data_IF_101764680696
#
_entry.id   IF_101764680696
#
_cell.length_a   1.000
_cell.length_b   1.000
_cell.length_c   1.000
_cell.angle_alpha   90.00
_cell.angle_beta   90.00
_cell.angle_gamma   90.00
#
_symmetry.space_group_name_H-M   'P 1'
#
loop_
_entity.id
_entity.type
_entity.pdbx_description
1 polymer ?
#
# COMPACT_ATOMS: atom_id res chain seq x y z
N UNK A 1 -5.87 -3.20 21.79
CA UNK A 1 -4.85 -2.95 21.16
C UNK A 1 -4.22 -1.89 20.10
N UNK A 2 -3.53 -0.81 20.08
CA UNK A 2 -3.40 -0.69 18.89
C UNK A 2 -1.89 -0.71 18.13
N UNK A 3 -2.50 -0.90 16.62
CA UNK A 3 -1.42 -1.09 15.74
C UNK A 3 -1.01 0.47 15.08
N UNK A 4 0.32 1.34 15.44
CA UNK A 4 0.08 2.80 14.40
C UNK A 4 1.07 3.04 13.74
N UNK A 5 2.18 1.71 13.57
CA UNK A 5 3.31 1.52 12.63
C UNK A 5 3.31 1.98 11.34
N UNK A 6 4.01 3.20 10.84
CA UNK A 6 3.75 2.94 9.48
C UNK A 6 4.01 1.96 8.79
N UNK A 7 5.22 1.30 9.16
CA UNK A 7 5.40 -0.39 8.40
C UNK A 7 4.72 -1.32 8.59
N UNK A 8 4.39 -1.40 9.71
CA UNK A 8 2.94 -2.39 9.68
C UNK A 8 1.52 -2.17 8.90
N UNK A 9 1.07 -1.10 8.97
CA UNK A 9 0.34 -0.65 8.53
C UNK A 9 0.16 -0.61 6.60
N UNK A 10 1.32 -0.09 6.05
CA UNK A 10 1.59 0.21 5.25
C UNK A 10 1.67 -1.70 4.18
N UNK A 11 2.15 -2.33 4.94
CA UNK A 11 2.73 -3.43 4.59
C UNK A 11 1.10 -4.92 4.50
N UNK A 12 0.07 -4.04 6.18
CA UNK A 12 -1.00 -4.91 5.76
C UNK A 12 -1.98 -4.40 3.88
N UNK A 13 -1.57 -3.14 3.77
CA UNK A 13 -2.30 -2.26 2.83
C UNK A 13 -1.71 -3.43 1.64
N UNK A 14 -0.36 -3.63 1.49
CA UNK A 14 0.26 -4.18 0.47
C UNK A 14 -0.80 -5.63 0.45
N UNK A 15 -0.48 -6.40 1.84
CA UNK A 15 -1.02 -7.80 2.04
C UNK A 15 -2.11 -8.08 1.66
N UNK A 16 -3.13 -6.71 1.85
CA UNK A 16 -4.75 -7.07 1.20
C UNK A 16 -4.69 -6.50 -0.44
N UNK A 17 -3.98 -5.47 -0.58
CA UNK A 17 -4.70 -5.55 -2.48
C UNK A 17 -3.58 -5.59 -3.47
N UNK A 18 -2.48 -6.80 -3.10
CA UNK A 18 -1.58 -7.28 -3.93
C UNK A 18 -2.10 -8.65 -4.51
N UNK A 19 -2.93 -8.49 -5.46
CA UNK A 19 -3.80 -10.05 -6.08
C UNK A 19 -3.03 -10.95 -6.95
N UNK A 20 -1.81 -9.91 -7.01
CA UNK A 20 -0.82 -10.35 -8.23
C UNK A 20 0.43 -10.68 -7.51
N UNK A 21 1.49 -11.44 -7.95
CA UNK A 21 2.69 -11.85 -7.52
C UNK A 21 3.62 -10.74 -8.75
N UNK A 22 3.49 -9.34 -7.89
CA UNK A 22 4.30 -8.55 -8.78
C UNK A 22 4.99 -7.41 -7.99
N UNK A 23 6.29 -7.42 -8.15
CA UNK A 23 7.39 -6.66 -7.44
C UNK A 23 7.09 -5.31 -7.18
N UNK A 24 6.47 -4.69 -8.91
CA UNK A 24 6.08 -3.12 -8.77
C UNK A 24 4.96 -2.85 -8.57
N UNK A 25 3.90 -3.62 -8.47
CA UNK A 25 2.70 -3.44 -7.57
C UNK A 25 2.52 -3.47 -6.04
N UNK A 26 3.60 -4.35 -5.58
CA UNK A 26 3.61 -4.48 -4.18
C UNK A 26 4.21 -2.95 -3.38
N UNK A 27 5.47 -2.43 -4.40
CA UNK A 27 5.89 -1.27 -3.93
C UNK A 27 4.98 -0.03 -4.24
N UNK A 28 4.32 -0.02 -5.01
CA UNK A 28 3.75 1.09 -5.45
C UNK A 28 2.57 1.43 -4.66
N UNK A 29 2.53 0.15 -3.99
CA UNK A 29 1.19 0.15 -3.19
C UNK A 29 1.71 0.57 -1.50
N UNK A 30 2.80 0.25 -1.38
CA UNK A 30 3.41 0.63 -0.34
C UNK A 30 4.01 2.32 -0.16
N UNK A 31 4.28 2.71 -1.37
CA UNK A 31 5.01 4.15 -1.25
C UNK A 31 3.42 4.81 -1.23
N UNK A 32 2.26 4.28 -2.01
CA UNK A 32 0.73 5.08 -2.29
C UNK A 32 0.62 5.29 -0.26
N UNK A 33 0.22 4.36 0.06
CA UNK A 33 0.29 4.36 1.75
C UNK A 33 0.89 4.82 2.47
N UNK A 34 2.08 4.77 2.42
CA UNK A 34 3.01 5.86 3.22
C UNK A 34 2.72 7.26 2.52
N UNK A 35 2.54 7.66 1.69
CA UNK A 35 2.20 8.91 1.02
C UNK A 35 1.08 9.42 1.80
N UNK A 36 0.05 8.37 1.64
CA UNK A 36 -1.68 8.64 2.28
C UNK A 36 -1.18 9.07 4.01
N UNK A 37 -0.74 8.41 5.10
CA UNK A 37 -0.12 8.56 6.03
C UNK A 37 0.68 9.73 6.35
N UNK A 38 1.12 10.27 5.93
CA UNK A 38 2.20 11.42 5.30
C UNK A 38 1.19 12.87 5.10
N UNK A 39 0.25 12.77 4.25
CA UNK A 39 -0.80 13.50 3.87
C UNK A 39 -1.78 13.94 4.99
N UNK A 40 -1.92 12.81 5.76
CA UNK A 40 -3.11 12.85 7.06
C UNK A 40 -2.29 13.10 8.27
N UNK A 41 -1.10 13.58 8.00
CA UNK A 41 -0.29 13.37 9.29
C UNK A 41 -0.21 12.47 10.45
N UNK A 42 -0.63 11.25 10.18
CA UNK A 42 -1.26 10.21 10.74
C UNK A 42 -1.45 9.23 10.44
N UNK A 43 -0.98 8.03 11.20
CA UNK A 43 -1.05 6.57 10.74
C UNK A 43 -2.54 6.10 11.72
N UNK A 44 -3.41 5.40 10.53
CA UNK A 44 -4.49 5.04 11.58
C UNK A 44 -3.98 3.56 12.47
N UNK A 45 -5.20 3.17 12.95
CA UNK A 45 -4.86 1.98 14.03
C UNK A 45 -5.44 0.69 13.19
N UNK A 46 -4.39 0.04 12.75
CA UNK A 46 -4.73 -1.09 11.84
C UNK A 46 -4.99 -2.40 12.87
N UNK A 47 -4.82 -2.83 13.88
CA UNK A 47 -4.99 -3.89 14.70
C UNK A 47 -6.03 -4.85 13.81
N UNK A 48 -7.11 -4.05 13.53
CA UNK A 48 -8.19 -4.81 13.46
C UNK A 48 -7.96 -5.69 12.43
N UNK A 49 -7.61 -4.67 10.93
CA UNK A 49 -7.35 -5.47 9.92
C UNK A 49 -5.95 -6.19 9.61
N UNK A 50 -5.29 -6.11 10.81
CA UNK A 50 -4.17 -7.31 11.45
C UNK A 50 -4.46 -8.50 11.54
N UNK A 51 -5.11 -8.10 12.44
CA UNK A 51 -6.01 -9.25 13.50
C UNK A 51 -6.75 -10.28 12.35
N UNK A 52 -7.60 -9.98 11.67
CA UNK A 52 -8.41 -10.07 10.65
C UNK A 52 -7.31 -11.43 9.43
N UNK A 53 -6.63 -10.48 8.47
CA UNK A 53 -5.03 -10.80 8.13
C UNK A 53 -5.01 -12.27 8.93
N UNK A 54 -4.48 -12.30 10.32
CA UNK A 54 -3.59 -13.52 10.82
C UNK A 54 -4.56 -14.94 10.64
N UNK A 55 -6.28 -14.20 10.88
CA UNK A 55 -7.00 -15.79 11.11
C UNK A 55 -7.54 -16.12 9.84
N UNK A 56 -7.53 -15.45 8.65
CA UNK A 56 -8.14 -15.88 7.39
C UNK A 56 -7.21 -15.67 6.57
N UNK A 57 -6.58 -17.32 6.33
CA UNK A 57 -5.94 -17.89 5.02
C UNK A 57 -4.39 -17.42 5.12
N UNK A 58 -3.77 -16.73 6.69
CA UNK A 58 -2.38 -16.53 6.37
C UNK A 58 -1.40 -16.65 5.73
N UNK A 59 -0.96 -15.84 4.99
CA UNK A 59 0.59 -16.22 4.03
C UNK A 59 1.77 -15.50 4.88
N UNK A 60 2.76 -16.19 5.12
CA UNK A 60 3.75 -15.80 5.80
C UNK A 60 4.65 -15.72 4.65
N UNK A 61 4.63 -16.02 3.63
CA UNK A 61 5.25 -15.48 2.34
C UNK A 61 4.81 -14.10 1.81
N UNK A 62 3.84 -14.03 1.92
CA UNK A 62 3.36 -13.11 1.37
C UNK A 62 3.65 -11.84 2.12
N UNK A 63 3.09 -12.19 3.97
CA UNK A 63 3.74 -11.34 4.58
C UNK A 63 4.90 -10.45 4.89
N UNK A 64 6.15 -11.45 4.46
CA UNK A 64 7.52 -11.19 3.96
C UNK A 64 7.89 -10.29 2.99
N UNK A 65 6.97 -10.66 1.67
CA UNK A 65 7.09 -9.92 0.85
C UNK A 65 6.34 -8.32 0.57
N UNK A 66 5.50 -8.52 1.49
CA UNK A 66 4.84 -6.96 1.76
C UNK A 66 5.50 -6.30 2.68
N UNK A 67 6.02 -6.79 3.66
CA UNK A 67 7.49 -5.62 4.35
C UNK A 67 8.69 -5.76 3.93
N UNK A 68 9.33 -6.30 2.87
CA UNK A 68 9.87 -6.49 2.11
C UNK A 68 10.09 -4.85 0.90
N UNK A 69 8.68 -4.92 0.64
CA UNK A 69 8.57 -4.13 0.20
C UNK A 69 8.32 -2.37 0.19
N UNK A 70 7.83 -2.67 1.27
CA UNK A 70 7.80 -1.43 2.17
C UNK A 70 9.29 -0.83 2.50
N UNK A 71 10.00 -1.74 3.17
CA UNK A 71 12.16 -1.59 3.52
C UNK A 71 12.01 -0.94 2.03
N UNK A 72 11.90 -1.49 1.09
CA UNK A 72 12.53 -0.77 -0.12
C UNK A 72 12.59 0.36 -0.78
N UNK A 73 11.02 0.85 -0.41
CA UNK A 73 10.81 2.17 -0.50
C UNK A 73 10.95 3.18 0.40
N UNK A 74 11.12 2.54 1.54
CA UNK A 74 11.09 3.54 2.63
C UNK A 74 12.90 3.84 2.89
N UNK A 75 13.65 2.77 2.62
CA UNK A 75 15.09 2.87 2.45
C UNK A 75 15.54 3.79 0.96
N UNK A 76 14.56 3.89 0.31
CA UNK A 76 15.07 4.43 -1.33
C UNK A 76 15.88 3.88 -1.78
N UNK A 77 15.75 2.11 -1.83
CA UNK A 77 16.33 1.27 -2.79
C UNK A 77 15.58 0.77 -3.62
N UNK A 78 14.52 1.47 -3.46
CA UNK A 78 13.47 0.94 -5.07
C UNK A 78 12.62 2.49 -5.31
N UNK A 79 12.40 2.81 -6.47
CA UNK A 79 11.79 4.18 -6.62
C UNK A 79 10.56 3.63 -7.23
N UNK A 80 9.51 4.29 -6.89
CA UNK A 80 7.59 4.00 -7.27
C UNK A 80 8.11 4.79 -8.59
N UNK A 81 7.66 4.37 -9.94
CA UNK A 81 7.39 5.14 -11.02
C UNK A 81 6.64 6.24 -10.91
N UNK A 82 7.17 7.29 -11.15
CA UNK A 82 6.96 8.91 -11.26
C UNK A 82 5.41 9.01 -11.25
N UNK A 83 4.86 8.38 -12.29
CA UNK A 83 3.52 8.53 -13.18
C UNK A 83 2.43 8.19 -10.86
N UNK A 84 3.25 7.36 -10.57
CA UNK A 84 2.37 6.73 -9.45
C UNK A 84 2.78 7.51 -8.06
N UNK A 85 4.23 8.00 -8.26
CA UNK A 85 4.98 8.47 -7.13
C UNK A 85 4.09 9.64 -6.14
N UNK A 86 3.23 10.41 -6.49
CA UNK A 86 2.21 11.46 -5.83
C UNK A 86 0.75 10.69 -5.16
N UNK A 87 0.56 9.54 -5.94
CA UNK A 87 -0.87 8.99 -5.50
C UNK A 87 -0.70 9.19 -3.71
N UNK A 88 -2.28 8.60 -3.18
CA UNK A 88 -2.04 8.86 -1.38
C UNK A 88 -3.15 7.73 -0.99
N UNK A 89 -3.97 7.16 -2.27
CA UNK A 89 -4.70 6.13 -1.63
C UNK A 89 -4.84 4.81 -3.34
N UNK A 90 -5.46 4.01 -2.91
CA UNK A 90 -5.42 2.97 -3.77
C UNK A 90 -6.77 2.45 -3.76
N UNK A 91 -7.61 2.17 -4.99
CA UNK A 91 -9.14 2.05 -5.21
C UNK A 91 -8.71 0.96 -6.35
N UNK A 92 -10.38 0.11 -6.07
CA UNK A 92 -10.07 -0.43 -7.31
C UNK A 92 -10.31 0.41 -8.37
N UNK A 93 -10.17 -0.29 -9.65
CA UNK A 93 -10.74 0.90 -10.76
C UNK A 93 -11.75 1.09 -11.27
N UNK A 94 -12.59 0.17 -10.55
CA UNK A 94 -14.24 0.04 -10.94
C UNK A 94 -14.91 1.40 -10.23
N UNK A 95 -13.96 1.90 -8.78
CA UNK A 95 -14.30 3.19 -8.20
C UNK A 95 -13.70 3.97 -8.33
N UNK A 96 -12.51 3.91 -9.22
CA UNK A 96 -11.97 5.10 -9.62
C UNK A 96 -12.39 6.17 -10.31
N UNK A 97 -12.57 7.35 -10.30
CA UNK A 97 -12.88 8.85 -10.98
C UNK A 97 -11.68 8.30 -12.58
N UNK A 98 -11.89 9.51 -13.55
CA UNK A 98 -11.10 9.48 -14.26
C UNK A 98 -9.37 10.19 -13.59
N UNK A 99 -9.30 10.50 -12.43
CA UNK A 99 -8.19 11.34 -12.15
C UNK A 99 -7.11 10.60 -11.98
N UNK A 100 -6.90 9.32 -11.58
CA UNK A 100 -6.23 8.19 -11.38
C UNK A 100 -4.57 8.49 -12.15
N UNK A 101 -3.83 8.77 -11.14
CA UNK A 101 -2.62 8.90 -11.37
C UNK A 101 -1.59 8.26 -12.02
N UNK A 102 -2.02 6.88 -11.87
CA UNK A 102 -1.68 5.75 -12.60
C UNK A 102 -2.83 4.22 -12.66
N UNK A 103 -2.92 3.09 -13.20
CA UNK A 103 -3.57 1.98 -13.05
C UNK A 103 -2.70 1.02 -12.83
N UNK A 104 -2.09 0.17 -12.05
CA UNK A 104 -1.74 -1.29 -12.31
C UNK A 104 -2.61 -2.59 -11.94
N UNK A 105 -2.77 -3.01 -12.63
CA UNK A 105 -4.23 -4.02 -13.37
C UNK A 105 -5.55 -3.61 -13.07
N UNK A 106 -5.98 -4.17 -11.75
CA UNK A 106 -7.33 -3.73 -11.63
C UNK A 106 -7.38 -2.75 -10.76
N UNK A 107 -5.97 -2.38 -10.00
CA UNK A 107 -6.42 -0.81 -8.96
C UNK A 107 -5.82 0.43 -9.47
N UNK A 108 -6.62 1.55 -8.78
CA UNK A 108 -6.22 2.63 -9.50
C UNK A 108 -5.05 3.53 -8.36
N UNK A 109 -4.25 4.22 -8.43
CA UNK A 109 -3.86 4.73 -7.61
C UNK A 109 -4.01 6.34 -7.73
N UNK A 110 -4.75 7.11 -6.82
CA UNK A 110 -5.17 8.57 -7.09
C UNK A 110 -5.14 9.12 -5.43
N UNK A 111 -5.52 10.18 -5.59
CA UNK A 111 -5.27 11.38 -4.64
C UNK A 111 -3.65 12.31 -4.37
N UNK A 112 -3.51 12.76 -3.54
CA UNK A 112 -2.43 13.61 -3.88
C UNK A 112 -2.55 14.99 -4.42
N UNK A 113 -1.20 15.89 -4.61
CA UNK A 113 -1.78 16.85 -4.72
C UNK A 113 -1.27 17.05 -6.31
N UNK A 114 -2.34 17.71 -6.90
CA UNK A 114 -2.28 18.03 -8.30
C UNK A 114 -0.98 19.20 -9.13
#
# INVERSE_FOLDING_TARGET
MVISSPRICAALAVYELSEHDDWGLRATIAGTALNGFRAAERVPNCAAGVAVALTKNFSERRWLLALEAVDAVTSGSYSVPLACARATAVVPLSAADARAHCVIYDLAFVGGAQ
#
